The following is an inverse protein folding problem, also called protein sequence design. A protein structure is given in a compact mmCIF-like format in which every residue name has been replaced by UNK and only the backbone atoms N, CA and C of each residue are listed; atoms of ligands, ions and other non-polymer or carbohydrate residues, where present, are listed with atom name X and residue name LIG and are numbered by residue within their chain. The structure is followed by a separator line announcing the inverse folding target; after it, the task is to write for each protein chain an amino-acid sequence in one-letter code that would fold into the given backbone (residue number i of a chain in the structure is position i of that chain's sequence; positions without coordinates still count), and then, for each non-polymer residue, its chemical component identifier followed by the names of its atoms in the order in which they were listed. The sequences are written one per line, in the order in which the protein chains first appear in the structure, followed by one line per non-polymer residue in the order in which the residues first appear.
data_IF_675296258791
#
_entry.id   IF_675296258791
#
_cell.length_a   1.000
_cell.length_b   1.000
_cell.length_c   1.000
_cell.angle_alpha   90.00
_cell.angle_beta   90.00
_cell.angle_gamma   90.00
#
_symmetry.space_group_name_H-M   'P 1'
#
loop_
_entity.id
_entity.type
_entity.pdbx_description
1 polymer ?
#
# COMPACT_ATOMS: atom_id res chain seq x y z
N UNK A 1 -9.73 8.44 7.31
CA UNK A 1 -9.08 8.18 6.33
C UNK A 1 -8.72 9.86 5.54
N UNK A 2 -7.58 9.53 4.67
CA UNK A 2 -6.76 10.66 4.45
C UNK A 2 -5.50 11.59 5.12
N UNK A 3 -6.44 12.75 5.98
CA UNK A 3 -5.70 13.48 7.31
C UNK A 3 -4.43 13.84 6.58
N UNK A 4 -4.78 14.43 5.53
CA UNK A 4 -3.81 15.55 4.31
C UNK A 4 -3.54 17.10 5.42
N UNK A 5 -4.01 17.43 6.51
CA UNK A 5 -3.36 18.38 6.88
C UNK A 5 -4.04 18.39 8.24
N UNK A 6 -3.47 16.89 9.08
CA UNK A 6 -3.29 16.60 10.36
C UNK A 6 -2.51 17.63 11.35
N UNK A 7 -2.81 17.69 12.04
CA UNK A 7 -1.51 18.33 12.77
C UNK A 7 -0.66 16.95 13.93
N UNK A 8 -0.03 17.42 14.61
CA UNK A 8 1.13 16.30 15.34
C UNK A 8 -0.08 15.89 16.49
N UNK A 9 -0.54 16.60 17.11
CA UNK A 9 -1.67 16.62 18.33
C UNK A 9 -2.59 15.48 17.11
N UNK A 10 -3.08 15.61 15.86
CA UNK A 10 -4.26 14.87 15.44
C UNK A 10 -3.66 13.62 14.89
N UNK A 11 -2.41 13.17 14.79
CA UNK A 11 -1.18 11.76 14.66
C UNK A 11 -1.40 10.94 16.15
N UNK A 12 -1.08 12.13 17.18
CA UNK A 12 -1.25 11.99 18.30
C UNK A 12 -2.00 10.87 18.76
N UNK A 13 -3.25 11.55 18.20
CA UNK A 13 -4.73 11.29 18.52
C UNK A 13 -5.07 9.84 17.94
N UNK A 14 -4.60 9.64 16.77
CA UNK A 14 -5.09 8.79 16.12
C UNK A 14 -4.33 7.40 16.16
N UNK A 15 -2.51 7.61 16.50
CA UNK A 15 -2.03 7.04 16.80
C UNK A 15 -2.41 5.57 17.88
N UNK A 16 -2.88 6.28 18.94
CA UNK A 16 -3.40 6.14 20.09
C UNK A 16 -4.79 5.24 20.31
N UNK A 17 -5.83 6.21 19.55
CA UNK A 17 -7.28 5.52 19.81
C UNK A 17 -8.10 4.92 18.02
N UNK A 18 -7.17 5.05 17.38
CA UNK A 18 -7.57 4.33 15.81
C UNK A 18 -6.83 2.81 15.19
N UNK A 19 -7.21 1.96 14.85
CA UNK A 19 -6.39 0.68 13.91
C UNK A 19 -5.64 1.30 13.06
N UNK A 20 -5.62 2.24 12.34
CA UNK A 20 -5.03 2.81 11.10
C UNK A 20 -5.65 4.02 10.43
N UNK A 21 -5.02 4.58 9.42
CA UNK A 21 -5.42 5.63 8.77
C UNK A 21 -5.18 5.25 7.38
N UNK A 22 -6.05 5.42 6.78
CA UNK A 22 -6.26 5.15 4.72
C UNK A 22 -5.73 6.07 4.61
N UNK A 23 -4.74 6.21 3.53
CA UNK A 23 -4.16 7.18 2.58
C UNK A 23 -4.58 6.96 1.35
N UNK A 24 -5.21 7.66 0.36
CA UNK A 24 -5.54 7.83 -0.94
C UNK A 24 -4.61 8.86 -1.79
N UNK A 25 -3.22 8.05 -1.94
CA UNK A 25 -2.34 9.67 -2.63
C UNK A 25 -3.14 10.08 -3.63
N UNK A 26 -2.78 8.88 -5.28
CA UNK A 26 -3.36 9.45 -6.30
C UNK A 26 -5.09 10.30 -5.63
N UNK A 27 -6.01 10.13 -5.21
CA UNK A 27 -6.81 10.37 -5.34
C UNK A 27 -6.78 12.25 -4.57
N UNK A 28 -6.24 12.09 -3.69
CA UNK A 28 -5.96 13.46 -2.59
C UNK A 28 -5.05 14.31 -3.94
N UNK A 29 -4.29 13.71 -4.57
CA UNK A 29 -3.54 14.91 -5.81
C UNK A 29 -4.28 15.13 -7.02
N UNK A 30 -5.38 14.25 -7.20
CA UNK A 30 -6.64 14.54 -8.65
C UNK A 30 -7.28 15.22 -7.81
N UNK A 31 -7.42 15.40 -6.48
CA UNK A 31 -8.70 16.74 -5.90
C UNK A 31 -8.20 17.89 -5.25
N UNK A 32 -6.99 18.09 -5.69
CA UNK A 32 -5.68 19.07 -5.09
C UNK A 32 -5.98 19.06 -3.25
N UNK A 33 -6.60 18.20 -2.73
CA UNK A 33 -7.01 17.89 -1.57
C UNK A 33 -5.06 17.72 -0.28
N UNK A 34 -3.97 17.79 -1.09
CA UNK A 34 -3.10 17.84 -0.73
C UNK A 34 -2.31 16.77 -0.55
N UNK A 35 -1.25 16.18 -0.03
CA UNK A 35 -0.61 15.10 -0.16
C UNK A 35 -0.38 14.90 1.84
N UNK A 36 -0.62 13.05 1.90
CA UNK A 36 -0.03 12.72 3.31
C UNK A 36 0.96 12.68 3.63
N UNK A 37 1.61 13.13 4.76
CA UNK A 37 2.58 13.24 5.22
C UNK A 37 3.04 11.53 5.76
N UNK A 38 3.02 10.92 5.18
CA UNK A 38 3.37 9.35 5.40
C UNK A 38 4.55 8.69 6.69
N UNK A 39 5.47 9.97 6.56
CA UNK A 39 6.69 9.92 6.89
C UNK A 39 6.38 10.31 8.57
N UNK A 40 5.61 11.65 8.53
CA UNK A 40 5.48 12.16 9.84
C UNK A 40 4.43 10.82 10.64
N UNK A 41 3.43 10.43 10.05
CA UNK A 41 2.31 9.37 10.52
C UNK A 41 2.95 8.25 11.24
N UNK A 42 4.46 7.56 10.42
CA UNK A 42 5.01 6.82 10.52
C UNK A 42 5.85 7.08 12.18
N UNK A 43 6.30 8.41 12.47
CA UNK A 43 6.83 8.91 13.31
C UNK A 43 6.16 8.65 14.73
N UNK A 44 5.10 9.33 14.28
CA UNK A 44 4.11 9.25 15.53
C UNK A 44 3.53 7.85 16.01
N UNK A 45 3.79 6.77 15.15
CA UNK A 45 3.31 5.38 15.51
C UNK A 45 1.95 5.22 14.66
N UNK A 46 1.71 5.66 13.87
CA UNK A 46 0.55 5.23 12.95
C UNK A 46 0.18 4.64 12.44
N UNK A 47 -0.36 3.36 12.44
CA UNK A 47 -0.85 2.04 11.55
C UNK A 47 -1.37 2.63 10.20
N UNK A 48 -0.14 2.87 8.82
CA UNK A 48 -0.74 3.90 7.94
C UNK A 48 -1.31 2.00 6.87
N UNK A 49 -2.24 2.43 5.94
CA UNK A 49 -2.75 1.40 5.05
C UNK A 49 -2.91 2.38 4.01
N UNK A 50 -2.96 1.67 2.47
CA UNK A 50 -3.55 1.91 1.17
C UNK A 50 -4.60 1.95 0.90
N UNK A 51 -5.87 2.92 0.30
CA UNK A 51 -6.85 3.03 -0.51
C UNK A 51 -6.34 3.36 -1.85
N UNK A 52 -7.52 3.22 -2.81
CA UNK A 52 -7.83 4.02 -3.89
C UNK A 52 -8.74 5.07 -3.78
N UNK A 53 -9.32 4.99 -3.14
CA UNK A 53 -10.61 6.09 -2.97
C UNK A 53 -11.80 5.59 -4.49
N UNK A 54 -12.38 6.52 -4.58
CA UNK A 54 -13.55 6.83 -5.55
C UNK A 54 -12.95 6.41 -6.54
N UNK A 55 -13.84 4.93 -7.34
CA UNK A 55 -13.28 4.73 -8.92
C UNK A 55 -13.68 6.05 -9.81
N UNK A 56 -14.69 7.07 -9.40
CA UNK A 56 -14.80 8.03 -10.52
C UNK A 56 -13.42 8.68 -11.04
N UNK A 57 -12.84 8.73 -9.99
CA UNK A 57 -11.67 9.69 -10.03
C UNK A 57 -10.24 8.86 -10.53
N UNK A 58 -10.13 7.53 -9.93
CA UNK A 58 -8.71 6.84 -10.22
C UNK A 58 -9.56 5.05 -10.56
N UNK A 59 -8.72 4.84 -11.21
CA UNK A 59 -8.79 3.29 -11.14
C UNK A 59 -8.68 2.72 -10.05
N UNK A 60 -8.94 1.35 -9.88
CA UNK A 60 -8.86 0.78 -8.47
C UNK A 60 -7.67 -0.61 -8.64
N UNK A 61 -6.17 0.58 -8.40
CA UNK A 61 -5.06 -0.32 -9.03
C UNK A 61 -3.82 -0.25 -7.64
N UNK A 62 -4.51 -0.88 -6.69
CA UNK A 62 -3.09 -0.87 -5.73
C UNK A 62 -1.53 -0.69 -5.80
N UNK A 63 -1.64 -1.09 -7.10
CA UNK A 63 0.18 -0.97 -7.49
C UNK A 63 0.55 0.24 -8.08
N UNK A 64 -0.25 1.21 -8.72
CA UNK A 64 -0.53 2.05 -8.83
C UNK A 64 0.04 3.23 -7.70
N UNK A 65 -0.75 3.23 -6.62
CA UNK A 65 -1.11 3.54 -5.18
C UNK A 65 0.13 3.41 -4.88
N UNK A 66 1.37 2.40 -4.80
CA UNK A 66 1.96 1.95 -3.87
C UNK A 66 3.41 3.05 -5.16
N UNK A 67 3.42 2.72 -5.91
CA UNK A 67 4.60 3.40 -6.31
C UNK A 67 4.10 4.98 -6.50
N UNK A 68 2.73 5.75 -6.77
CA UNK A 68 2.73 6.90 -6.95
C UNK A 68 2.78 7.54 -4.99
N UNK A 69 2.49 6.91 -3.95
CA UNK A 69 2.97 7.33 -2.85
C UNK A 69 4.68 7.30 -2.80
N UNK A 70 5.23 6.56 -3.12
CA UNK A 70 6.45 6.17 -2.54
C UNK A 70 7.28 7.51 -3.60
N UNK A 71 7.02 7.84 -4.28
CA UNK A 71 7.17 8.88 -5.32
C UNK A 71 7.39 10.30 -5.00
N UNK A 72 6.08 10.75 -4.45
CA UNK A 72 5.91 11.79 -3.70
C UNK A 72 6.55 11.93 -2.59
N UNK A 73 6.43 10.75 -2.00
CA UNK A 73 6.80 10.88 -0.17
C UNK A 73 8.37 11.01 -0.38
N UNK A 74 9.24 10.20 -1.68
CA UNK A 74 10.60 10.41 -1.90
C UNK A 74 10.79 12.34 -2.07
N UNK A 75 10.11 12.49 -3.19
CA UNK A 75 10.14 14.12 -3.40
C UNK A 75 9.73 15.39 -2.50
N UNK A 76 8.99 14.79 -1.84
CA UNK A 76 8.71 15.76 0.10
C UNK A 76 9.85 16.16 0.75
N UNK A 77 10.37 14.50 0.79
CA UNK A 77 11.21 14.46 2.15
C UNK A 77 12.59 14.76 2.15
N UNK A 78 12.80 14.47 0.98
CA UNK A 78 14.21 14.22 0.70
C UNK A 78 15.01 13.21 1.20
N UNK A 79 14.57 12.42 1.99
CA UNK A 79 15.07 11.04 3.09
C UNK A 79 14.65 9.95 2.03
N UNK A 80 15.22 8.97 1.64
CA UNK A 80 14.84 7.46 1.49
C UNK A 80 13.89 6.75 2.13
N UNK A 81 12.49 6.47 1.63
CA UNK A 81 11.66 5.90 1.81
C UNK A 81 11.69 4.18 1.67
N UNK A 82 11.58 3.06 2.59
CA UNK A 82 12.04 1.85 2.59
C UNK A 82 10.92 1.67 1.33
N UNK A 83 10.93 0.92 0.43
CA UNK A 83 9.63 0.37 -0.47
C UNK A 83 9.30 -0.89 0.03
N UNK A 84 9.49 -1.77 1.07
CA UNK A 84 9.22 -2.40 2.20
C UNK A 84 7.96 -2.35 2.95
N UNK A 85 8.00 -0.66 3.56
CA UNK A 85 7.33 0.15 4.14
C UNK A 85 5.87 -0.06 3.23
N UNK A 86 5.86 0.90 2.31
CA UNK A 86 5.01 1.09 1.38
C UNK A 86 4.26 -0.46 0.88
N UNK A 87 4.70 -1.68 0.45
CA UNK A 87 4.40 -3.01 0.64
C UNK A 87 3.17 -3.40 1.62
N UNK A 88 4.18 -3.14 3.48
CA UNK A 88 3.44 -3.64 4.46
C UNK A 88 2.02 -2.64 4.45
N UNK A 89 2.05 -0.99 4.09
CA UNK A 89 0.33 -0.68 3.85
C UNK A 89 -0.58 -1.17 2.86
N UNK A 90 0.02 -1.77 2.18
CA UNK A 90 -0.65 -2.33 1.18
C UNK A 90 -1.03 -4.13 1.63
N UNK A 91 -0.62 -4.48 2.70
CA UNK A 91 -0.82 -6.05 3.11
C UNK A 91 -1.14 -5.84 4.65
N UNK A 92 0.00 -6.17 5.35
CA UNK A 92 0.04 -6.54 6.92
C UNK A 92 -0.47 -5.25 7.86
N UNK A 93 -0.25 -4.03 7.39
CA UNK A 93 -1.12 -2.92 7.80
C UNK A 93 -2.63 -2.89 7.73
N UNK A 94 -3.24 -3.20 6.52
CA UNK A 94 -4.44 -3.54 6.32
C UNK A 94 -5.25 -4.49 6.98
N UNK A 95 -4.56 -6.02 7.45
CA UNK A 95 -4.75 -6.98 8.25
C UNK A 95 -5.00 -6.05 9.88
N UNK A 96 -4.22 -5.79 10.29
CA UNK A 96 -4.05 -5.20 11.64
C UNK A 96 -5.19 -4.00 11.71
N UNK A 97 -5.10 -3.20 10.86
CA UNK A 97 -6.34 -2.17 10.79
C UNK A 97 -7.92 -2.79 10.67
N UNK A 98 -7.98 -3.88 9.90
CA UNK A 98 -9.31 -4.86 9.69
C UNK A 98 -9.62 -5.72 10.95
N UNK A 99 -8.71 -5.84 11.76
CA UNK A 99 -8.45 -6.98 12.58
C UNK A 99 -8.78 -8.17 11.98
N UNK A 100 -8.26 -8.71 11.05
CA UNK A 100 -8.30 -10.20 10.57
C UNK A 100 -6.83 -10.53 10.36
N UNK A 101 -6.69 -11.92 10.03
CA UNK A 101 -5.60 -12.63 10.19
C UNK A 101 -4.99 -13.04 8.27
N UNK A 102 -4.90 -12.06 7.79
CA UNK A 102 -4.79 -11.38 6.52
C UNK A 102 -3.24 -10.74 6.15
N UNK A 103 -2.76 -10.85 4.90
CA UNK A 103 -1.87 -9.62 4.47
C UNK A 103 -0.66 -10.17 4.84
N UNK A 104 -0.04 -11.33 4.83
CA UNK A 104 1.25 -12.38 5.09
C UNK A 104 0.78 -13.76 5.15
N UNK A 105 2.00 -14.66 4.75
CA UNK A 105 1.83 -16.03 4.97
C UNK A 105 2.22 -16.45 6.27
N UNK A 106 1.55 -17.11 6.75
CA UNK A 106 1.74 -17.70 8.22
C UNK A 106 0.58 -18.67 8.69
N UNK A 107 1.07 -19.37 9.18
CA UNK A 107 0.06 -20.21 10.00
C UNK A 107 -1.40 -19.76 10.40
N UNK A 108 -2.50 -20.23 10.70
CA UNK A 108 -4.12 -19.45 10.86
C UNK A 108 -4.43 -18.35 10.41
N UNK A 109 -3.31 -18.04 9.03
CA UNK A 109 -4.02 -16.96 8.10
C UNK A 109 -4.97 -17.22 7.09
N UNK A 110 -5.86 -16.19 6.69
CA UNK A 110 -6.03 -16.48 5.43
C UNK A 110 -5.00 -16.76 4.22
N UNK A 111 -5.54 -17.67 3.26
CA UNK A 111 -4.22 -17.38 2.53
C UNK A 111 -5.43 -16.68 0.80
N UNK A 112 -5.19 -15.57 1.26
CA UNK A 112 -5.17 -14.55 0.56
C UNK A 112 -3.80 -14.23 -0.40
N UNK A 113 -3.59 -14.39 -1.42
CA UNK A 113 -2.29 -14.24 -2.28
C UNK A 113 -2.29 -14.08 -3.38
N UNK A 114 -1.80 -12.85 -4.22
CA UNK A 114 -1.31 -12.66 -5.49
C UNK A 114 -0.17 -13.40 -5.89
N UNK A 115 -0.07 -14.21 -6.71
CA UNK A 115 1.58 -14.53 -7.81
C UNK A 115 1.98 -13.90 -8.62
N UNK A 116 3.19 -13.34 -8.42
CA UNK A 116 3.47 -12.28 -9.54
C UNK A 116 4.59 -13.17 -10.16
N UNK A 117 4.70 -13.14 -11.18
CA UNK A 117 5.60 -13.13 -12.38
C UNK A 117 6.22 -13.05 -12.70
N UNK A 118 7.57 -13.12 -11.40
CA UNK A 118 8.99 -12.57 -11.61
C UNK A 118 9.80 -12.24 -13.01
N UNK A 119 9.78 -13.14 -14.00
CA UNK A 119 10.04 -13.44 -15.39
C UNK A 119 9.26 -11.61 -16.35
N UNK A 120 7.77 -11.22 -15.79
CA UNK A 120 7.22 -10.18 -16.35
C UNK A 120 8.14 -9.43 -16.92
N UNK A 121 8.42 -9.00 -18.63
CA UNK A 121 9.01 -7.81 -19.08
C UNK A 121 9.22 -6.35 -17.54
N UNK A 122 8.00 -5.91 -17.02
CA UNK A 122 8.10 -4.95 -15.97
C UNK A 122 8.99 -5.04 -14.91
N UNK A 123 9.12 -5.96 -14.53
CA UNK A 123 10.12 -6.44 -12.91
C UNK A 123 11.33 -7.11 -13.19
N UNK A 124 11.65 -7.38 -14.56
CA UNK A 124 13.09 -7.33 -15.20
C UNK A 124 13.90 -5.77 -15.07
N UNK A 125 15.30 -6.42 -14.98
CA UNK A 125 16.08 -6.86 -13.87
C UNK A 125 15.42 -7.00 -12.53
N UNK A 126 15.06 -8.04 -11.94
CA UNK A 126 15.02 -7.84 -10.14
C UNK A 126 15.90 -7.68 -9.19
N UNK A 127 16.79 -6.67 -8.99
CA UNK A 127 17.86 -6.52 -8.07
C UNK A 127 17.11 -6.31 -6.78
N UNK A 128 15.66 -5.77 -6.21
CA UNK A 128 15.44 -5.61 -5.08
C UNK A 128 13.43 -5.96 -5.33
N UNK A 129 13.48 -7.06 -5.25
CA UNK A 129 12.11 -7.94 -4.79
C UNK A 129 11.00 -6.79 -4.61
N UNK A 130 11.47 -5.74 -2.88
CA UNK A 130 10.27 -4.91 -2.59
C UNK A 130 9.98 -3.78 -3.79
N UNK A 131 11.40 -2.83 -3.47
CA UNK A 131 11.33 -1.78 -4.81
C UNK A 131 10.43 -2.61 -6.26
N UNK A 132 10.88 -3.50 -7.07
CA UNK A 132 10.52 -4.10 -8.11
C UNK A 132 9.02 -4.55 -7.96
N UNK A 133 8.56 -4.77 -6.85
CA UNK A 133 7.01 -5.21 -6.70
C UNK A 133 6.36 -3.53 -6.63
N UNK A 134 6.99 -2.83 -5.90
CA UNK A 134 6.23 -0.79 -5.28
C UNK A 134 5.99 -0.47 -6.59
N UNK A 135 6.94 -0.43 -7.62
CA UNK A 135 7.81 0.64 -8.94
C UNK A 135 6.93 0.28 -10.12
N UNK A 136 7.35 -1.33 -10.13
CA UNK A 136 7.15 -1.60 -11.55
C UNK A 136 6.12 -2.32 -11.41
N UNK A 137 5.47 -3.25 -10.42
CA UNK A 137 4.69 -4.51 -11.18
C UNK A 137 3.05 -3.82 -11.22
N UNK A 138 2.51 -4.48 -12.05
CA UNK A 138 1.06 -4.06 -11.90
C UNK A 138 0.48 -5.15 -12.33
N UNK A 139 -1.11 -4.70 -12.90
CA UNK A 139 -2.34 -6.47 -12.79
C UNK A 139 -1.49 -7.15 -14.57
N UNK A 140 -0.39 -7.14 -15.22
CA UNK A 140 -0.02 -7.76 -16.41
C UNK A 140 1.06 -9.03 -15.71
N UNK A 141 1.37 -7.99 -14.49
CA UNK A 141 2.48 -8.98 -14.02
C UNK A 141 1.70 -10.25 -12.57
N UNK A 142 0.49 -10.01 -12.50
CA UNK A 142 -0.03 -10.64 -11.60
C UNK A 142 -0.31 -12.67 -12.52
N UNK A 143 0.25 -13.36 -12.26
CA UNK A 143 0.06 -14.51 -12.72
C UNK A 143 -0.96 -15.49 -12.22
N UNK A 144 -1.54 -15.43 -11.00
CA UNK A 144 -3.27 -16.15 -10.37
C UNK A 144 -2.96 -15.21 -9.46
N UNK A 145 -4.40 -15.30 -9.06
CA UNK A 145 -4.86 -14.45 -7.40
C UNK A 145 -5.61 -15.84 -7.13
N UNK A 146 -5.29 -15.94 -4.74
CA UNK A 146 -6.04 -16.59 -4.63
C UNK A 146 -6.60 -15.78 -3.67
N UNK A 147 -7.65 -16.59 -3.12
CA UNK A 147 -8.40 -16.02 -2.30
C UNK A 147 -9.14 -17.67 -1.43
N UNK A 148 -9.22 -17.39 0.24
CA UNK A 148 -9.75 -18.31 0.91
C UNK A 148 -8.69 -19.64 0.24
N UNK A 149 -7.69 -19.71 -0.01
CA UNK A 149 -7.05 -20.94 -0.65
C UNK A 149 -7.28 -21.76 -1.91
N UNK A 150 -8.12 -20.70 -2.63
CA UNK A 150 -8.87 -20.79 -4.01
C UNK A 150 -8.30 -20.51 -5.26
N UNK A 151 -7.84 -20.39 -5.91
CA UNK A 151 -7.32 -19.56 -6.96
C UNK A 151 -8.79 -19.24 -7.95
N UNK A 152 -8.92 -18.20 -7.65
CA UNK A 152 -10.09 -17.20 -8.32
C UNK A 152 -10.04 -16.73 -9.78
N UNK A 153 -8.41 -16.46 -10.23
CA UNK A 153 -7.85 -15.94 -11.42
C UNK A 153 -6.50 -16.31 -11.65
N UNK A 154 -6.17 -16.54 -13.27
CA UNK A 154 -5.01 -17.10 -13.30
C UNK A 154 -4.59 -18.32 -12.79
N UNK A 155 -3.59 -19.32 -13.17
CA UNK A 155 -3.20 -20.33 -13.08
C UNK A 155 -1.93 -20.17 -12.46
N UNK A 156 -1.28 -21.55 -12.02
CA UNK A 156 -0.44 -21.76 -10.73
C UNK A 156 0.41 -21.99 -12.08
#
# INVERSE_FOLDING_TARGET
IHMTFATNNDLKLAAKNTRGIVVCPRANSSLAEGIPNVSLMQKFGCNITLGTDNVMINSPDIFREMDYLWKITMGMSQNRFDPKQILKMATVNAGKMLNQKIGCIKENYLADCIFINKNSLDLEPMNNVHASIVHRASEKSIKAVMIGGKIVNGKL
#
